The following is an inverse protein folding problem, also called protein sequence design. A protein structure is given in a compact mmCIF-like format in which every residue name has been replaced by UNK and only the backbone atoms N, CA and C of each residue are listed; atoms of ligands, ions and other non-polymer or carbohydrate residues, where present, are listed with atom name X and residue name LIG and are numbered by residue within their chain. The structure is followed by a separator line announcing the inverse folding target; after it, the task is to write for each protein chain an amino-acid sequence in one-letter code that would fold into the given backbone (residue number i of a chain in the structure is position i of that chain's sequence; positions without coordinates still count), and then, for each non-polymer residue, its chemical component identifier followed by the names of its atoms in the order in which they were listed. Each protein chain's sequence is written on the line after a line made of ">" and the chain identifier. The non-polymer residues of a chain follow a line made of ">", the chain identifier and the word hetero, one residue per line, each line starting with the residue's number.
data_IF_425217005494
#
_entry.id   IF_425217005494
#
_cell.length_a   1.000
_cell.length_b   1.000
_cell.length_c   1.000
_cell.angle_alpha   90.00
_cell.angle_beta   90.00
_cell.angle_gamma   90.00
#
_symmetry.space_group_name_H-M   'P 1'
#
loop_
_entity.id
_entity.type
_entity.pdbx_description
1 polymer ?
#
# COMPACT_ATOMS: atom_id res chain seq x y z
N UNK A 1 -11.08 59.97 -3.04
CA UNK A 1 -11.45 58.65 -2.03
C UNK A 1 -11.97 58.22 -1.99
N UNK A 2 -12.03 56.79 -1.63
CA UNK A 2 -13.63 55.46 -1.52
C UNK A 2 -13.40 54.34 -2.49
N UNK A 3 -12.72 53.09 -2.20
CA UNK A 3 -12.33 51.83 -2.64
C UNK A 3 -13.43 51.49 -2.16
N UNK A 4 -14.54 50.81 -2.70
CA UNK A 4 -15.33 50.05 -2.28
C UNK A 4 -15.32 48.12 -2.54
N UNK A 5 -15.04 47.73 -1.71
CA UNK A 5 -14.72 46.32 -1.68
C UNK A 5 -15.85 45.40 -0.94
N UNK A 6 -16.57 44.65 -2.47
CA UNK A 6 -17.52 43.63 -2.46
C UNK A 6 -17.01 42.60 -2.00
N UNK A 7 -17.49 41.97 -0.76
CA UNK A 7 -16.93 40.69 -0.09
C UNK A 7 -18.23 39.77 -0.98
N UNK A 8 -17.58 38.45 -1.21
CA UNK A 8 -18.24 37.75 -2.07
C UNK A 8 -18.12 36.36 -1.27
N UNK A 9 -19.05 36.51 0.23
CA UNK A 9 -19.81 35.26 0.93
C UNK A 9 -19.91 33.81 -0.08
N UNK A 10 -18.95 33.33 -0.55
CA UNK A 10 -19.18 31.88 -0.37
C UNK A 10 -19.72 30.68 0.51
N UNK A 11 -20.88 30.60 0.96
CA UNK A 11 -21.10 29.65 1.95
C UNK A 11 -20.56 28.11 1.37
N UNK A 12 -19.76 27.69 1.75
CA UNK A 12 -19.57 26.61 1.06
C UNK A 12 -20.71 24.89 2.15
N UNK A 13 -21.82 25.24 1.47
CA UNK A 13 -22.49 24.18 1.77
C UNK A 13 -21.72 22.34 1.62
N UNK A 14 -21.80 21.71 3.07
CA UNK A 14 -21.24 20.22 3.24
C UNK A 14 -22.26 19.40 3.27
N UNK A 15 -22.77 18.70 2.31
CA UNK A 15 -23.60 17.37 2.14
C UNK A 15 -22.72 16.23 2.68
N UNK A 16 -22.74 15.91 4.47
CA UNK A 16 -22.44 14.58 4.41
C UNK A 16 -23.40 13.54 4.24
N UNK A 17 -22.71 12.99 2.72
CA UNK A 17 -23.45 11.72 2.27
C UNK A 17 -22.31 10.70 2.79
N UNK A 18 -22.07 10.44 3.85
CA UNK A 18 -21.29 8.92 3.97
C UNK A 18 -22.02 7.66 3.28
N UNK A 19 -21.68 7.10 2.17
CA UNK A 19 -22.20 6.17 1.53
C UNK A 19 -20.82 5.17 1.45
N UNK A 20 -21.06 4.49 2.59
CA UNK A 20 -19.86 3.33 2.81
C UNK A 20 -20.11 2.43 1.90
N UNK A 21 -19.24 2.07 0.70
CA UNK A 21 -19.14 1.30 -0.30
C UNK A 21 -18.27 0.16 0.44
N UNK A 22 -18.37 -0.21 1.72
CA UNK A 22 -17.28 -0.81 1.92
C UNK A 22 -17.40 -2.71 2.19
N UNK A 23 -18.09 -2.58 1.18
CA UNK A 23 -18.02 -4.71 1.28
C UNK A 23 -17.64 -5.36 -0.27
N UNK A 24 -16.72 -5.28 -0.82
CA UNK A 24 -16.93 -6.00 -2.16
C UNK A 24 -14.89 -6.41 -2.39
N UNK A 25 -13.70 -6.29 -1.34
CA UNK A 25 -12.98 -7.39 -1.41
C UNK A 25 -13.12 -8.92 -1.53
N UNK A 26 -13.25 -9.44 -2.98
CA UNK A 26 -13.50 -10.70 -3.31
C UNK A 26 -11.32 -11.25 -2.80
N UNK A 27 -11.64 -11.95 -1.58
CA UNK A 27 -10.68 -12.52 -1.38
C UNK A 27 -10.32 -13.98 -2.13
N UNK A 28 -10.10 -13.43 -3.30
CA UNK A 28 -9.39 -14.82 -4.40
C UNK A 28 -7.94 -15.28 -3.98
N UNK A 29 -7.73 -15.52 -3.17
CA UNK A 29 -6.71 -16.54 -3.10
C UNK A 29 -6.25 -17.86 -3.48
N UNK A 30 -4.87 -17.68 -4.60
CA UNK A 30 -4.66 -18.82 -5.38
C UNK A 30 -4.61 -20.19 -4.79
N UNK A 31 -4.40 -20.90 -5.89
CA UNK A 31 -4.59 -23.06 -5.38
C UNK A 31 -4.32 -23.78 -4.83
N UNK A 32 -3.64 -23.50 -3.53
CA UNK A 32 -2.55 -23.92 -2.85
C UNK A 32 -2.16 -23.52 -1.50
N UNK A 33 -3.22 -24.13 -0.53
CA UNK A 33 -2.81 -23.52 1.09
C UNK A 33 -1.34 -24.56 1.64
N UNK A 34 -0.81 -25.68 1.08
CA UNK A 34 0.51 -25.89 1.90
C UNK A 34 1.54 -25.39 1.54
N UNK A 35 1.39 -24.01 0.61
CA UNK A 35 2.46 -23.26 0.62
C UNK A 35 1.78 -21.79 1.05
N UNK A 36 0.75 -21.58 1.39
CA UNK A 36 0.88 -20.15 2.93
C UNK A 36 0.95 -20.91 3.81
N UNK A 37 0.88 -21.63 4.16
CA UNK A 37 0.77 -22.95 5.57
C UNK A 37 2.34 -23.03 6.06
N UNK A 38 3.14 -23.12 4.87
CA UNK A 38 4.94 -22.87 5.10
C UNK A 38 5.27 -21.74 5.12
N UNK A 39 4.85 -20.73 4.50
CA UNK A 39 5.44 -19.22 4.43
C UNK A 39 4.63 -18.33 5.61
N UNK A 40 3.31 -18.74 6.21
CA UNK A 40 2.88 -18.68 7.32
C UNK A 40 3.89 -18.86 8.58
N UNK A 41 3.86 -20.47 8.82
CA UNK A 41 5.33 -20.74 9.48
C UNK A 41 6.48 -19.77 9.87
N UNK A 42 7.17 -19.68 8.21
CA UNK A 42 8.28 -18.86 8.48
C UNK A 42 8.12 -17.58 9.14
N UNK A 43 6.92 -16.81 8.62
CA UNK A 43 6.63 -15.52 9.22
C UNK A 43 6.68 -15.44 10.46
N UNK A 44 5.84 -16.78 11.27
CA UNK A 44 6.24 -16.73 12.70
C UNK A 44 6.97 -16.91 13.56
N UNK A 45 7.99 -17.45 12.65
CA UNK A 45 9.82 -17.54 12.86
C UNK A 45 10.32 -16.37 12.89
N UNK A 46 10.03 -15.40 12.19
CA UNK A 46 10.62 -14.11 12.06
C UNK A 46 11.15 -14.32 10.78
N UNK A 47 11.36 -15.26 10.12
CA UNK A 47 12.24 -16.13 8.32
C UNK A 47 11.48 -15.18 7.38
N UNK A 48 11.23 -14.08 7.55
CA UNK A 48 10.23 -13.30 6.47
C UNK A 48 11.45 -12.61 5.58
N UNK A 49 11.05 -12.72 4.08
CA UNK A 49 12.49 -12.36 3.38
C UNK A 49 11.79 -10.91 3.57
N UNK A 50 12.51 -10.15 3.89
CA UNK A 50 12.64 -8.71 3.87
C UNK A 50 12.56 -8.06 2.39
N UNK A 51 11.84 -8.16 1.81
CA UNK A 51 11.69 -7.79 0.28
C UNK A 51 12.13 -6.19 -0.09
N UNK A 52 11.07 -5.00 0.95
CA UNK A 52 11.29 -4.04 1.14
C UNK A 52 11.63 -3.16 2.88
N UNK A 53 13.01 -2.51 2.54
CA UNK A 53 14.04 -2.08 3.25
C UNK A 53 12.85 -1.12 4.37
N UNK A 54 11.70 -0.32 3.63
CA UNK A 54 10.99 0.25 4.65
C UNK A 54 10.29 -0.15 5.42
N UNK A 55 9.75 -1.20 4.98
CA UNK A 55 8.96 -2.32 5.95
C UNK A 55 9.30 -3.82 6.71
N UNK A 56 10.13 -3.60 7.14
CA UNK A 56 10.81 -5.09 8.50
C UNK A 56 9.43 -5.47 8.39
N UNK A 57 9.48 -6.95 8.38
CA UNK A 57 8.63 -8.10 8.46
C UNK A 57 7.49 -8.40 7.67
N UNK A 58 7.54 -7.40 6.39
CA UNK A 58 6.26 -7.35 5.72
C UNK A 58 6.34 -8.27 5.01
N UNK A 59 5.74 -8.97 4.89
CA UNK A 59 5.39 -10.79 3.59
C UNK A 59 4.54 -10.50 2.45
N UNK A 60 4.81 -9.86 1.93
CA UNK A 60 4.64 -9.68 -0.04
C UNK A 60 3.52 -11.17 -0.14
N UNK A 61 4.15 -12.50 0.13
CA UNK A 61 3.24 -13.39 -0.43
C UNK A 61 2.03 -13.90 0.62
N UNK A 62 1.96 -13.60 1.85
CA UNK A 62 1.03 -13.15 2.89
C UNK A 62 0.20 -12.20 3.14
N UNK A 63 0.85 -11.18 2.20
CA UNK A 63 0.22 -9.58 2.45
C UNK A 63 -1.22 -9.58 1.69
N UNK A 64 -2.22 -9.21 2.69
CA UNK A 64 -3.58 -8.65 1.52
C UNK A 64 -3.59 -7.70 0.27
N UNK A 65 -4.05 -7.51 -0.32
CA UNK A 65 -4.04 -6.35 -1.52
C UNK A 65 -4.50 -5.17 -0.65
N UNK A 66 -5.52 -4.88 0.16
CA UNK A 66 -5.44 -3.89 1.04
C UNK A 66 -4.53 -3.25 2.12
N UNK A 67 -3.25 -4.70 2.44
CA UNK A 67 -2.14 -3.75 3.07
C UNK A 67 -1.36 -3.64 2.44
N UNK A 68 -1.28 -4.10 1.17
CA UNK A 68 -0.11 -3.74 0.21
C UNK A 68 -0.32 -2.40 -0.44
N UNK A 69 -1.68 -1.53 -0.71
CA UNK A 69 -1.94 -1.01 -0.60
C UNK A 69 -1.87 0.62 0.41
N UNK A 70 -2.51 0.17 1.72
CA UNK A 70 -1.64 0.59 2.67
C UNK A 70 -0.11 0.89 2.88
N UNK A 71 0.80 0.29 2.39
CA UNK A 71 2.05 0.82 2.48
C UNK A 71 2.45 1.59 1.15
N UNK A 72 2.09 1.02 0.51
CA UNK A 72 2.57 1.91 -0.81
C UNK A 72 1.83 3.31 -0.63
N UNK A 73 1.12 3.69 0.04
CA UNK A 73 0.46 5.08 0.09
C UNK A 73 1.39 5.98 1.61
N UNK A 74 1.84 4.83 2.33
CA UNK A 74 2.84 5.16 3.72
C UNK A 74 4.11 5.11 2.87
N UNK A 75 4.83 4.59 1.67
CA UNK A 75 6.29 4.67 1.20
C UNK A 75 6.58 6.12 0.90
N UNK A 76 8.08 6.13 1.33
CA UNK A 76 8.50 6.98 1.21
C UNK A 76 8.20 7.41 -0.05
N UNK A 77 8.97 8.81 -0.54
CA UNK A 77 9.05 9.48 -2.13
C UNK A 77 10.53 9.39 -2.29
N UNK A 78 10.64 8.62 -3.75
CA UNK A 78 12.05 8.28 -3.90
C UNK A 78 12.35 8.68 -5.58
N UNK A 79 13.19 9.08 -6.05
CA UNK A 79 13.28 9.47 -7.41
C UNK A 79 12.99 8.41 -8.25
N UNK A 80 12.09 8.49 -9.40
CA UNK A 80 12.43 6.84 -10.35
C UNK A 80 13.15 6.01 -10.64
N UNK A 81 14.11 7.20 -10.80
CA UNK A 81 15.21 6.00 -11.05
C UNK A 81 16.09 5.02 -9.86
N UNK A 82 15.96 5.29 -8.75
CA UNK A 82 15.90 4.65 -7.70
C UNK A 82 15.40 3.23 -7.87
N UNK A 83 13.96 3.43 -8.04
CA UNK A 83 12.88 2.73 -7.48
C UNK A 83 12.86 1.06 -8.69
N UNK A 84 13.45 2.11 -10.12
CA UNK A 84 14.23 1.32 -11.19
C UNK A 84 15.28 0.51 -10.54
N UNK A 85 16.07 0.73 -10.28
CA UNK A 85 17.28 0.19 -9.96
C UNK A 85 17.17 -0.68 -8.53
N UNK A 86 15.98 -0.24 -7.43
CA UNK A 86 16.33 -1.03 -6.70
C UNK A 86 15.13 -2.58 -7.22
N UNK A 87 13.96 -2.41 -7.92
CA UNK A 87 13.51 -3.54 -8.42
C UNK A 87 14.06 -3.84 -9.14
N UNK A 88 15.11 -3.94 -10.02
CA UNK A 88 15.90 -4.74 -11.14
C UNK A 88 16.80 -5.50 -9.83
N UNK A 89 17.50 -4.45 -8.73
CA UNK A 89 18.29 -5.56 -7.94
C UNK A 89 17.68 -6.89 -7.41
N UNK A 90 16.36 -6.47 -7.05
CA UNK A 90 15.33 -7.58 -6.16
C UNK A 90 15.44 -8.72 -7.22
N UNK A 91 14.59 -8.50 -8.69
CA UNK A 91 14.61 -9.61 -9.32
C UNK A 91 15.85 -10.07 -9.59
N UNK A 92 16.90 -9.47 -9.63
CA UNK A 92 17.85 -10.38 -10.08
C UNK A 92 18.38 -10.99 -8.68
N UNK A 93 18.37 -10.69 -7.66
CA UNK A 93 18.42 -11.60 -6.62
C UNK A 93 17.75 -12.46 -6.06
N UNK A 94 16.68 -12.67 -6.90
CA UNK A 94 15.52 -13.49 -6.74
C UNK A 94 15.88 -14.49 -7.89
N UNK A 95 16.27 -14.66 -8.79
CA UNK A 95 17.15 -15.38 -9.71
C UNK A 95 18.63 -15.32 -10.29
N UNK A 96 19.15 -15.66 -9.05
CA UNK A 96 20.32 -16.22 -9.14
C UNK A 96 20.77 -16.97 -8.31
#
# INVERSE_FOLDING_TARGET
>A
MSTSLTTIHFKIARPLTARALCNRFSSHMAANGQVLDKEKQKSLRGETNESIPDHPGWNENLASHAEANIKADHAPDKPVERLQKESVEHIKKQHH
#
